data_IF_897237354453
#
_entry.id   IF_897237354453
#
_cell.length_a   1.000
_cell.length_b   1.000
_cell.length_c   1.000
_cell.angle_alpha   90.00
_cell.angle_beta   90.00
_cell.angle_gamma   90.00
#
_symmetry.space_group_name_H-M   'P 1'
#
loop_
_entity.id
_entity.type
_entity.pdbx_description
1 polymer ?
#
# COMPACT_ATOMS: atom_id res chain seq x y z
N UNK A 1 20.14 -18.83 -85.63
CA UNK A 1 20.34 -17.45 -84.84
C UNK A 1 18.98 -17.66 -83.78
N UNK A 2 19.24 -18.13 -82.06
CA UNK A 2 18.55 -18.01 -81.49
C UNK A 2 18.33 -16.62 -80.56
N UNK A 3 17.31 -16.27 -80.66
CA UNK A 3 16.95 -15.04 -79.57
C UNK A 3 16.73 -15.45 -78.50
N UNK A 4 17.30 -14.86 -77.14
CA UNK A 4 17.52 -14.28 -76.08
C UNK A 4 16.14 -13.95 -75.46
N UNK A 5 15.37 -14.00 -74.81
CA UNK A 5 13.97 -13.43 -73.92
C UNK A 5 14.70 -12.78 -73.02
N UNK A 6 14.03 -11.83 -72.32
CA UNK A 6 15.15 -11.20 -70.89
C UNK A 6 14.07 -11.77 -69.33
N UNK A 7 14.51 -12.65 -68.98
CA UNK A 7 13.70 -12.95 -67.69
C UNK A 7 13.64 -11.46 -66.68
N UNK A 8 12.55 -11.13 -66.78
CA UNK A 8 12.17 -9.78 -65.70
C UNK A 8 12.07 -10.66 -63.98
N UNK A 9 12.60 -9.93 -63.16
CA UNK A 9 12.93 -10.53 -61.92
C UNK A 9 11.80 -9.81 -61.07
N UNK A 10 10.61 -10.31 -60.83
CA UNK A 10 9.88 -9.14 -59.90
C UNK A 10 10.43 -9.26 -58.73
N UNK A 11 11.03 -8.43 -57.78
CA UNK A 11 11.33 -8.33 -56.55
C UNK A 11 9.91 -8.19 -55.23
N UNK A 12 9.24 -8.81 -55.10
CA UNK A 12 8.39 -9.04 -53.89
C UNK A 12 8.86 -8.38 -52.48
N UNK A 13 8.61 -7.15 -52.16
CA UNK A 13 9.08 -6.94 -51.05
C UNK A 13 8.28 -7.20 -50.01
N UNK A 14 8.49 -8.07 -49.24
CA UNK A 14 7.61 -8.44 -47.98
C UNK A 14 7.95 -7.58 -46.61
N UNK A 15 6.45 -6.54 -46.81
CA UNK A 15 7.11 -5.51 -45.48
C UNK A 15 6.82 -6.44 -44.29
N UNK A 16 7.20 -6.68 -43.42
CA UNK A 16 7.49 -6.77 -41.78
C UNK A 16 6.80 -5.36 -41.19
N UNK A 17 5.66 -5.71 -40.97
CA UNK A 17 4.70 -5.11 -39.60
C UNK A 17 5.33 -5.97 -38.81
N UNK A 18 5.78 -4.86 -37.61
CA UNK A 18 6.24 -5.34 -36.47
C UNK A 18 5.41 -4.73 -35.93
N UNK A 19 4.17 -5.33 -35.40
CA UNK A 19 3.14 -5.13 -33.98
C UNK A 19 4.01 -5.29 -32.98
N UNK A 20 4.21 -3.27 -31.96
CA UNK A 20 4.93 -3.05 -31.07
C UNK A 20 3.54 -3.98 -30.73
N UNK A 21 3.09 -4.78 -29.60
CA UNK A 21 2.29 -4.93 -28.56
C UNK A 21 3.10 -4.11 -27.07
N UNK A 22 2.22 -3.07 -27.14
CA UNK A 22 2.54 -2.78 -25.75
C UNK A 22 2.28 -3.49 -24.47
N UNK A 23 3.30 -3.78 -23.99
CA UNK A 23 3.08 -4.70 -22.31
C UNK A 23 2.43 -3.90 -21.68
N UNK A 24 1.23 -4.30 -21.76
CA UNK A 24 0.96 -3.25 -20.13
C UNK A 24 1.38 -3.98 -19.23
N UNK A 25 2.30 -3.11 -17.96
CA UNK A 25 2.58 -4.28 -16.50
C UNK A 25 1.56 -4.60 -16.23
N UNK A 26 1.34 -6.09 -16.43
CA UNK A 26 -0.28 -6.21 -15.40
C UNK A 26 0.79 -6.20 -13.53
N UNK A 27 -0.58 -5.28 -12.89
CA UNK A 27 -0.15 -5.10 -11.34
C UNK A 27 0.47 -6.56 -11.22
N UNK A 28 1.18 -6.33 -9.88
CA UNK A 28 1.86 -7.80 -9.10
C UNK A 28 0.14 -8.37 -8.31
N UNK A 29 0.57 -9.55 -8.15
CA UNK A 29 -0.65 -10.34 -7.53
C UNK A 29 -0.50 -10.02 -6.21
N UNK A 30 0.46 -8.94 -5.86
CA UNK A 30 0.36 -8.30 -4.27
C UNK A 30 -0.63 -6.82 -4.71
N UNK A 31 -0.57 -6.49 -5.76
CA UNK A 31 -1.43 -5.22 -5.88
C UNK A 31 -3.41 -5.06 -6.01
N UNK A 32 -2.88 -6.82 -6.87
CA UNK A 32 -4.72 -7.21 -6.71
C UNK A 32 -5.68 -7.60 -5.52
N UNK A 33 -4.47 -8.05 -4.54
CA UNK A 33 -4.60 -8.52 -3.43
C UNK A 33 -4.95 -7.35 -2.56
N UNK A 34 -3.80 -6.63 -2.70
CA UNK A 34 -4.07 -4.84 -1.68
C UNK A 34 -5.14 -4.13 -1.98
N UNK A 35 -5.66 -3.81 -3.48
CA UNK A 35 -6.40 -2.79 -3.85
C UNK A 35 -7.68 -3.47 -4.25
N UNK A 36 -7.80 -5.22 -4.36
CA UNK A 36 -9.00 -5.74 -5.04
C UNK A 36 -9.42 -5.80 -6.13
N UNK A 37 -8.58 -5.04 -6.77
CA UNK A 37 -8.23 -4.87 -8.38
C UNK A 37 -7.12 -4.30 -8.74
N UNK A 38 -7.06 -4.97 -10.33
CA UNK A 38 -5.13 -4.38 -10.62
C UNK A 38 -5.81 -3.25 -11.33
N UNK A 39 -4.68 -2.35 -10.53
CA UNK A 39 -4.83 -0.65 -10.59
C UNK A 39 -4.22 -0.42 -11.98
N UNK A 40 -3.59 -1.25 -12.45
CA UNK A 40 -3.36 -0.95 -13.94
C UNK A 40 -1.62 0.16 -13.68
N UNK A 41 -1.60 1.41 -14.28
CA UNK A 41 -1.19 2.33 -14.27
C UNK A 41 -1.80 3.26 -13.44
N UNK A 42 -2.88 2.86 -12.92
CA UNK A 42 -3.52 4.06 -12.21
C UNK A 42 -3.17 4.13 -10.84
N UNK A 43 -3.34 5.30 -10.22
CA UNK A 43 -3.81 5.82 -8.73
C UNK A 43 -4.38 4.73 -7.86
N UNK A 44 -4.12 4.25 -7.25
CA UNK A 44 -4.69 3.22 -6.28
C UNK A 44 -4.61 3.51 -4.69
N UNK A 45 -5.98 3.39 -4.25
CA UNK A 45 -6.47 3.85 -2.69
C UNK A 45 -7.29 2.06 -2.33
N UNK A 46 -6.67 1.74 -0.79
CA UNK A 46 -6.97 0.73 0.07
C UNK A 46 -7.24 1.22 1.28
N UNK A 47 -7.36 1.01 2.41
CA UNK A 47 -7.98 1.65 3.63
C UNK A 47 -8.62 -0.13 4.15
N UNK A 48 -7.99 -0.41 5.43
CA UNK A 48 -7.92 -1.20 6.39
C UNK A 48 -8.41 -0.82 8.11
N UNK A 49 -8.87 -1.70 8.94
CA UNK A 49 -9.40 -1.27 9.68
C UNK A 49 -9.34 -2.46 10.50
N UNK A 50 -9.04 -2.32 12.09
CA UNK A 50 -9.05 -3.18 13.35
C UNK A 50 -9.76 -2.28 14.31
N UNK A 51 -10.81 -2.83 15.30
CA UNK A 51 -11.11 -2.48 16.47
C UNK A 51 -10.71 -3.87 17.28
N UNK A 52 -10.33 -3.33 18.83
CA UNK A 52 -9.98 -4.33 19.78
C UNK A 52 -11.16 -4.45 21.02
N UNK A 53 -12.10 -5.14 21.24
CA UNK A 53 -12.84 -5.23 22.18
C UNK A 53 -12.52 -4.93 23.27
N UNK A 54 -12.87 -4.90 24.10
CA UNK A 54 -12.58 -4.90 25.95
C UNK A 54 -12.54 -6.34 26.03
N UNK A 55 -13.22 -7.23 25.57
CA UNK A 55 -12.88 -8.96 25.63
C UNK A 55 -11.19 -9.42 25.26
N UNK A 56 -11.18 -9.01 23.65
CA UNK A 56 -9.78 -9.44 23.26
C UNK A 56 -8.87 -8.33 24.42
N UNK A 57 -8.91 -6.99 24.78
CA UNK A 57 -7.59 -6.15 25.36
C UNK A 57 -7.68 -6.51 26.76
N UNK A 58 -8.27 -7.22 27.37
CA UNK A 58 -8.25 -8.13 28.89
C UNK A 58 -7.42 -9.19 28.93
N UNK A 59 -8.06 -10.01 27.63
CA UNK A 59 -6.80 -11.07 27.33
C UNK A 59 -5.24 -10.67 27.21
N UNK A 60 -5.19 -9.80 26.06
CA UNK A 60 -4.03 -9.21 25.79
C UNK A 60 -4.01 -7.81 26.78
N UNK A 61 -3.41 -7.94 27.68
CA UNK A 61 -2.63 -6.95 28.59
C UNK A 61 -1.65 -6.06 28.61
N UNK A 62 -0.88 -6.68 27.41
CA UNK A 62 0.54 -6.25 26.93
C UNK A 62 0.22 -5.60 25.65
N UNK A 63 -1.23 -5.40 25.48
CA UNK A 63 -1.49 -4.65 24.02
C UNK A 63 -1.98 -3.74 24.18
N UNK A 64 -1.03 -2.46 23.65
CA UNK A 64 -1.54 -0.97 23.85
C UNK A 64 -2.73 -0.29 22.59
N UNK A 65 -2.64 -1.43 21.57
CA UNK A 65 -3.11 -0.61 20.66
C UNK A 65 -4.85 -1.48 20.67
N UNK A 66 -5.81 -0.14 20.65
CA UNK A 66 -7.11 -0.60 20.74
C UNK A 66 -7.41 -0.45 19.44
N UNK A 67 -7.24 0.47 18.69
CA UNK A 67 -7.55 1.20 17.53
C UNK A 67 -6.53 0.72 16.51
N UNK A 68 -7.05 0.74 15.23
CA UNK A 68 -5.68 0.38 14.29
C UNK A 68 -6.70 1.19 12.72
N UNK A 69 -6.57 1.88 12.00
CA UNK A 69 -6.47 2.04 10.78
C UNK A 69 -5.52 2.26 9.44
N UNK A 70 -5.08 1.92 8.35
CA UNK A 70 -4.18 2.21 7.74
C UNK A 70 -4.99 2.45 6.49
N UNK A 71 -4.31 3.00 6.12
CA UNK A 71 -4.34 3.85 4.14
C UNK A 71 -3.38 3.62 3.50
N UNK A 72 -3.22 2.81 2.44
CA UNK A 72 -2.14 2.78 1.47
C UNK A 72 -2.51 3.08 0.28
N UNK A 73 -1.43 4.14 -0.39
CA UNK A 73 -1.62 4.93 -1.50
C UNK A 73 -0.48 4.62 -1.94
N UNK A 74 -0.94 4.42 -3.65
CA UNK A 74 0.40 4.05 -4.46
C UNK A 74 -0.31 5.07 -5.86
N UNK A 75 0.81 5.47 -6.57
CA UNK A 75 0.71 6.19 -7.66
C UNK A 75 1.73 5.12 -8.15
N UNK A 76 1.72 6.48 -9.78
CA UNK A 76 2.83 5.64 -10.71
C UNK A 76 3.46 6.90 -11.21
N UNK A 77 4.57 6.49 -11.00
CA UNK A 77 6.36 7.82 -11.43
C UNK A 77 6.39 7.33 -13.19
N UNK A 78 6.96 7.97 -13.68
CA UNK A 78 7.23 7.26 -15.11
C UNK A 78 8.92 6.96 -15.07
N UNK A 79 9.35 7.15 -14.44
CA UNK A 79 10.99 6.79 -14.07
C UNK A 79 11.30 5.72 -13.09
N UNK A 80 10.41 5.83 -11.84
CA UNK A 80 10.96 4.95 -10.76
C UNK A 80 9.46 3.80 -10.87
N UNK A 81 8.62 4.39 -11.81
CA UNK A 81 7.49 3.04 -11.45
C UNK A 81 6.51 2.96 -10.31
N UNK A 82 6.18 2.03 -10.01
CA UNK A 82 5.01 2.41 -8.95
C UNK A 82 5.52 2.29 -7.53
N UNK A 83 5.47 3.50 -6.92
CA UNK A 83 5.28 3.60 -5.85
C UNK A 83 4.33 3.83 -4.75
N UNK A 84 4.55 3.01 -3.55
CA UNK A 84 4.00 3.39 -2.46
C UNK A 84 3.92 4.07 -1.40
N UNK A 85 2.97 4.48 -0.22
CA UNK A 85 3.16 5.34 0.68
C UNK A 85 1.97 4.94 1.65
N UNK A 86 2.30 4.81 2.89
CA UNK A 86 1.17 3.95 3.92
C UNK A 86 1.18 4.99 4.70
N UNK A 87 -0.09 5.49 5.66
CA UNK A 87 -0.54 6.08 6.72
C UNK A 87 -1.12 5.13 7.59
N UNK A 88 -0.26 5.40 8.64
CA UNK A 88 -1.86 4.56 9.68
C UNK A 88 -1.88 5.65 11.01
N UNK A 89 -3.28 5.10 11.60
CA UNK A 89 -3.77 5.77 12.60
C UNK A 89 -4.28 4.93 13.80
N UNK A 90 -3.36 5.22 14.69
CA UNK A 90 -3.33 4.25 15.87
C UNK A 90 -4.49 4.90 17.17
N UNK A 91 -4.96 4.42 18.02
CA UNK A 91 -5.45 4.94 19.08
C UNK A 91 -5.56 4.08 20.20
N UNK A 92 -4.81 4.46 20.88
CA UNK A 92 -4.12 3.47 22.27
C UNK A 92 -5.67 3.28 23.34
N UNK A 93 -5.02 2.48 23.82
CA UNK A 93 -6.42 2.11 24.88
C UNK A 93 -6.39 2.92 26.32
N UNK A 94 -5.70 3.88 26.69
CA UNK A 94 -5.92 5.08 27.21
C UNK A 94 -5.39 6.43 27.11
N UNK A 95 -5.79 6.22 25.82
CA UNK A 95 -5.81 7.88 24.92
C UNK A 95 -6.95 7.77 24.12
N UNK A 96 -7.44 9.40 24.01
CA UNK A 96 -8.71 9.50 23.28
C UNK A 96 -8.18 10.07 21.71
N UNK A 97 -6.66 10.97 21.65
CA UNK A 97 -5.85 11.25 20.55
C UNK A 97 -5.69 10.12 19.73
N UNK A 98 -6.35 10.29 18.14
CA UNK A 98 -5.66 9.29 17.21
C UNK A 98 -3.99 9.87 16.63
N UNK A 99 -3.31 8.82 17.32
CA UNK A 99 -1.74 8.75 16.37
C UNK A 99 -1.99 8.49 15.17
N UNK A 100 -0.60 9.22 14.34
CA UNK A 100 -0.51 8.66 13.17
C UNK A 100 1.03 8.23 13.30
N UNK A 101 1.41 7.36 12.01
CA UNK A 101 2.50 6.81 11.24
C UNK A 101 2.56 6.92 9.67
N UNK A 102 3.85 7.33 9.58
CA UNK A 102 4.15 7.94 8.18
C UNK A 102 4.55 7.37 7.30
N UNK A 103 4.61 6.80 6.21
CA UNK A 103 6.35 5.96 5.51
C UNK A 103 6.37 5.71 3.57
N UNK A 104 7.13 5.66 3.40
CA UNK A 104 6.96 5.62 2.01
C UNK A 104 7.33 3.50 2.00
N UNK A 105 7.20 3.23 1.30
CA UNK A 105 6.73 1.56 0.88
C UNK A 105 7.55 1.48 -0.45
N UNK A 106 8.45 -0.32 -0.51
CA UNK A 106 8.94 -0.92 -1.72
C UNK A 106 7.54 -2.25 -1.53
N UNK A 107 7.70 -2.41 -2.94
CA UNK A 107 6.80 -3.62 -2.80
C UNK A 107 7.79 -4.74 -2.62
N UNK A 108 7.55 -5.48 -1.84
CA UNK A 108 8.52 -7.10 -1.89
C UNK A 108 8.48 -8.07 -2.56
N UNK A 109 9.34 -8.52 -2.90
CA UNK A 109 10.17 -9.30 -3.75
C UNK A 109 10.24 -10.94 -3.53
N UNK A 110 9.79 -10.66 -1.71
CA UNK A 110 9.75 -12.15 -1.10
C UNK A 110 8.63 -13.26 -1.43
N UNK A 111 8.22 -13.10 -1.98
CA UNK A 111 6.43 -13.25 -2.14
C UNK A 111 5.29 -13.62 -0.68
N UNK A 112 5.89 -12.96 0.25
CA UNK A 112 5.58 -13.05 1.55
C UNK A 112 4.78 -11.61 1.94
N UNK A 113 5.93 -10.95 1.91
CA UNK A 113 5.22 -10.01 2.41
C UNK A 113 5.14 -8.83 1.06
N UNK A 114 3.99 -7.93 1.29
CA UNK A 114 3.36 -7.44 -0.58
C UNK A 114 4.28 -5.89 0.00
N UNK A 115 4.28 -5.04 1.03
CA UNK A 115 4.93 -3.78 1.77
C UNK A 115 6.08 -4.05 2.67
N UNK A 116 7.28 -3.40 2.37
CA UNK A 116 8.33 -3.22 3.22
C UNK A 116 8.64 -1.66 3.28
N UNK A 117 7.65 -0.97 4.55
CA UNK A 117 7.49 0.74 4.93
C UNK A 117 8.70 0.85 5.85
N UNK A 118 10.04 2.02 5.24
CA UNK A 118 10.43 2.68 6.17
C UNK A 118 9.47 4.06 6.75
N UNK A 119 9.64 4.26 7.65
CA UNK A 119 9.05 4.82 9.05
C UNK A 119 9.81 6.61 8.93
N UNK A 120 8.54 7.44 8.82
CA UNK A 120 9.70 9.11 8.43
C UNK A 120 10.40 9.13 9.66
N UNK A 121 10.85 10.09 9.39
CA UNK A 121 12.14 10.65 10.69
C UNK A 121 12.84 9.60 11.63
N UNK A 122 13.55 8.15 11.04
CA UNK A 122 14.26 7.17 11.89
C UNK A 122 12.50 6.60 12.81
N UNK A 123 11.62 6.59 12.34
CA UNK A 123 10.61 5.93 12.93
C UNK A 123 10.51 4.66 13.20
N UNK A 124 11.04 4.08 12.51
CA UNK A 124 11.27 2.40 12.18
C UNK A 124 10.79 1.53 11.25
N UNK A 125 10.38 0.27 11.36
CA UNK A 125 10.18 -0.39 9.76
C UNK A 125 8.89 -1.38 10.34
N UNK A 126 8.06 -0.94 9.22
CA UNK A 126 6.50 -1.49 9.05
C UNK A 126 6.06 -2.55 7.95
N UNK A 127 6.19 -3.83 8.10
CA UNK A 127 5.81 -4.63 6.98
C UNK A 127 4.18 -4.94 6.23
N UNK A 128 3.63 -5.03 5.70
CA UNK A 128 1.96 -5.43 5.65
C UNK A 128 2.38 -6.55 4.53
N UNK A 129 1.81 -7.44 5.32
CA UNK A 129 1.48 -9.10 4.49
C UNK A 129 -0.27 -9.10 3.65
N UNK A 130 -0.28 -9.58 2.73
CA UNK A 130 -1.56 -10.05 2.50
C UNK A 130 -1.71 -11.39 2.91
N UNK A 131 -3.06 -11.42 4.09
CA UNK A 131 -2.99 -12.50 4.79
C UNK A 131 -4.51 -13.33 3.83
N UNK A 132 -5.27 -12.64 3.32
CA UNK A 132 -6.40 -13.41 2.31
C UNK A 132 -7.06 -11.91 1.31
N UNK A 133 -8.12 -11.93 0.50
CA UNK A 133 -8.68 -11.03 -0.65
C UNK A 133 -9.34 -9.92 0.71
N UNK A 134 -9.33 -10.03 1.65
CA UNK A 134 -10.53 -9.50 2.78
C UNK A 134 -9.16 -8.32 3.62
N UNK A 135 -8.13 -9.00 3.57
CA UNK A 135 -7.32 -9.05 4.79
C UNK A 135 -5.74 -9.34 4.98
N UNK A 136 -5.15 -7.89 5.58
CA UNK A 136 -4.15 -7.63 5.60
C UNK A 136 -3.38 -8.45 7.00
N UNK A 137 -1.94 -8.29 7.55
CA UNK A 137 -1.41 -8.29 8.79
C UNK A 137 -0.19 -7.25 8.31
N UNK A 138 0.04 -6.63 9.78
CA UNK A 138 0.63 -5.60 10.12
C UNK A 138 1.56 -5.63 11.20
N UNK A 139 3.00 -5.99 10.59
CA UNK A 139 3.99 -6.00 11.17
C UNK A 139 4.70 -5.23 11.60
N UNK A 140 5.31 -4.93 12.94
CA UNK A 140 5.71 -3.77 13.98
C UNK A 140 6.99 -4.30 14.63
N UNK A 141 8.09 -5.40 14.65
CA UNK A 141 8.56 -5.96 15.25
C UNK A 141 9.38 -4.69 16.41
N UNK A 142 9.53 -3.61 15.76
CA UNK A 142 10.49 -3.02 16.80
C UNK A 142 9.43 -1.85 17.39
N UNK A 143 9.08 -2.01 17.27
CA UNK A 143 7.62 -0.57 17.37
C UNK A 143 7.74 0.38 16.21
N UNK A 144 7.03 1.14 16.40
CA UNK A 144 7.31 2.74 14.93
C UNK A 144 7.07 3.79 16.05
N UNK A 145 7.52 5.02 15.45
CA UNK A 145 7.29 6.28 16.16
C UNK A 145 6.02 6.94 15.73
N UNK A 146 5.61 7.19 16.97
CA UNK A 146 3.67 7.43 16.60
C UNK A 146 4.07 9.35 16.80
N UNK A 147 3.09 9.63 16.20
CA UNK A 147 2.84 11.13 16.04
C UNK A 147 1.14 11.74 16.08
N UNK A 148 1.32 12.74 17.22
CA UNK A 148 -0.44 13.09 17.54
C UNK A 148 -0.84 14.64 16.30
N UNK A 149 0.19 14.85 15.91
CA UNK A 149 -0.09 16.01 15.48
C UNK A 149 0.15 17.34 15.74
N UNK A 150 0.28 17.74 17.10
CA UNK A 150 0.50 18.70 17.65
C UNK A 150 1.91 19.00 18.18
N UNK A 151 3.03 18.27 18.24
CA UNK A 151 4.12 18.06 18.55
C UNK A 151 4.82 17.31 18.56
N UNK A 152 6.05 17.76 18.06
CA UNK A 152 7.41 16.94 17.84
C UNK A 152 8.15 16.22 18.90
N UNK A 153 7.68 16.39 20.05
CA UNK A 153 8.15 15.53 21.14
C UNK A 153 7.57 14.20 20.98
N UNK A 154 8.71 13.62 22.20
CA UNK A 154 8.44 11.98 22.03
C UNK A 154 7.05 11.74 22.98
N UNK A 155 6.27 10.73 21.78
CA UNK A 155 4.68 10.49 22.26
C UNK A 155 5.39 9.41 24.24
N UNK A 156 4.29 10.14 24.92
CA UNK A 156 4.66 9.11 26.29
C UNK A 156 4.20 7.71 26.36
N UNK A 157 4.94 6.73 26.78
CA UNK A 157 5.05 5.77 26.81
C UNK A 157 3.56 5.07 26.66
N UNK A 158 2.46 5.95 27.42
CA UNK A 158 0.71 5.35 27.23
C UNK A 158 0.61 5.50 26.20
N UNK A 159 1.46 5.87 24.84
CA UNK A 159 1.78 6.34 23.36
C UNK A 159 2.34 5.67 22.55
N UNK A 160 2.78 4.17 23.02
CA UNK A 160 3.87 3.84 22.34
C UNK A 160 3.13 2.29 22.14
N UNK A 161 3.61 1.67 20.93
CA UNK A 161 3.36 0.14 21.12
C UNK A 161 4.51 -0.54 21.98
N UNK A 162 3.79 -1.56 22.77
CA UNK A 162 3.77 -2.01 23.87
C UNK A 162 4.11 -3.81 23.06
N UNK A 163 4.84 -4.23 23.88
CA UNK A 163 5.39 -6.21 23.80
C UNK A 163 4.51 -6.40 22.86
N UNK A 164 2.72 -6.56 23.18
CA UNK A 164 2.01 -7.34 22.53
C UNK A 164 1.66 -7.15 21.18
N UNK A 165 1.99 -5.30 20.78
CA UNK A 165 2.01 -4.96 19.78
C UNK A 165 2.77 -4.96 18.43
N UNK A 166 3.03 -6.00 17.73
CA UNK A 166 3.92 -6.45 17.03
C UNK A 166 3.02 -6.73 15.77
N UNK A 167 1.84 -7.67 16.08
CA UNK A 167 1.37 -7.99 14.48
C UNK A 167 -0.22 -7.72 15.00
N UNK A 168 -0.69 -7.17 13.71
CA UNK A 168 -2.07 -6.79 13.69
C UNK A 168 -2.33 -7.09 12.60
N UNK A 169 -3.91 -7.80 12.30
CA UNK A 169 -4.45 -8.65 11.88
C UNK A 169 -5.52 -6.92 11.60
N UNK A 170 -5.90 -6.49 9.78
CA UNK A 170 -6.67 -5.54 9.79
C UNK A 170 -7.27 -6.00 8.42
N UNK A 171 -8.85 -5.65 8.70
CA UNK A 171 -10.06 -6.03 7.35
C UNK A 171 -9.87 -4.89 6.63
N UNK A 172 -10.40 -5.17 5.51
CA UNK A 172 -10.73 -4.33 4.44
C UNK A 172 -12.07 -3.36 4.86
N UNK A 173 -11.95 -2.26 4.33
CA UNK A 173 -13.10 -1.28 4.78
C UNK A 173 -13.13 -0.12 3.74
N UNK A 174 -14.40 0.61 4.01
CA UNK A 174 -14.71 1.47 3.23
C UNK A 174 -13.81 2.44 3.15
N UNK A 175 -13.23 3.33 1.55
CA UNK A 175 -11.94 3.78 1.53
C UNK A 175 -12.30 5.25 2.57
N UNK A 176 -13.53 5.72 2.62
CA UNK A 176 -13.89 6.58 3.51
C UNK A 176 -13.62 6.97 5.22
N UNK A 177 -13.69 5.98 5.38
CA UNK A 177 -12.90 5.42 7.01
C UNK A 177 -11.20 6.13 7.07
N UNK A 178 -10.74 6.13 6.06
CA UNK A 178 -9.43 6.48 5.85
C UNK A 178 -9.34 7.53 5.70
N UNK A 179 -10.37 9.23 5.95
CA UNK A 179 -10.40 9.91 5.42
C UNK A 179 -9.57 10.63 6.71
N UNK A 180 -10.07 10.30 7.81
CA UNK A 180 -8.99 11.20 9.04
C UNK A 180 -7.49 10.93 8.90
N UNK A 181 -7.10 10.06 8.47
CA UNK A 181 -5.71 10.06 7.54
C UNK A 181 -4.96 10.51 6.40
N UNK A 182 -5.94 11.05 5.49
CA UNK A 182 -5.65 11.55 4.35
C UNK A 182 -4.82 13.31 4.86
N UNK A 183 -4.10 13.41 4.24
CA UNK A 183 -3.52 14.93 4.36
C UNK A 183 -3.73 15.72 3.19
N UNK A 184 -3.86 14.84 1.96
CA UNK A 184 -4.02 15.88 0.52
C UNK A 184 -5.34 15.93 0.03
N UNK A 185 -5.85 17.36 -0.04
CA UNK A 185 -6.94 17.05 -0.12
C UNK A 185 -7.65 17.15 -1.68
N UNK A 186 -6.68 17.02 -2.53
CA UNK A 186 -7.17 16.26 -3.84
C UNK A 186 -7.40 14.37 -3.76
N UNK A 187 -6.69 14.03 -3.36
CA UNK A 187 -7.24 12.78 -2.75
C UNK A 187 -8.38 12.51 -1.63
N UNK A 188 -8.44 13.25 -1.06
CA UNK A 188 -9.94 13.14 -0.07
C UNK A 188 -10.83 13.38 -1.22
N UNK A 189 -11.17 14.41 -2.20
CA UNK A 189 -12.19 14.55 -2.81
C UNK A 189 -12.34 13.36 -3.81
N UNK A 190 -10.86 12.90 -4.34
CA UNK A 190 -11.22 11.47 -5.02
C UNK A 190 -11.85 10.50 -4.47
N UNK A 191 -11.30 10.35 -3.12
CA UNK A 191 -12.05 8.82 -2.01
C UNK A 191 -14.00 9.80 -1.54
N UNK A 192 -14.07 10.67 -1.43
CA UNK A 192 -15.68 11.02 -1.41
C UNK A 192 -16.09 10.96 -1.86
N UNK A 193 -16.06 11.15 -3.64
CA UNK A 193 -16.56 10.92 -4.82
C UNK A 193 -16.63 9.66 -5.29
N UNK A 194 -16.36 8.86 -4.36
CA UNK A 194 -15.98 7.23 -5.07
C UNK A 194 -17.10 6.84 -4.51
N UNK A 195 -17.91 6.13 -5.24
CA UNK A 195 -19.35 5.34 -4.94
C UNK A 195 -19.48 3.80 -4.60
#
# INVERSE_FOLDING_TARGET
MPRRMPIRIISTAAGLIAAITMAHAAGSASDLALFGKDPGNEQAFACYSRHYDTAHLKSHPKQNVRDMTLFVNSTVDSEMGRMYSLEIGVQFRSRKTLFQVSGGCDSSVDGKTALNCGIDCDGGQIDVSVKNASSILVSIPYGARTWDGESDEEPPPSAKFASDDKLFRLDRTDLKDCLPLVADDDIKARISAAR
#
